data_IF_604746184073
#
_entry.id   IF_604746184073
#
_cell.length_a   1.000
_cell.length_b   1.000
_cell.length_c   1.000
_cell.angle_alpha   90.00
_cell.angle_beta   90.00
_cell.angle_gamma   90.00
#
_symmetry.space_group_name_H-M   'P 1'
#
loop_
_entity.id
_entity.type
_entity.pdbx_description
1 polymer ?
#
# COMPACT_ATOMS: atom_id res chain seq x y z
N UNK A 1 -1.58 -44.91 4.40
CA UNK A 1 -2.03 -44.26 4.60
C UNK A 1 -2.38 -43.59 3.51
N UNK A 2 -3.28 -43.23 2.86
CA UNK A 2 -3.68 -42.45 1.77
C UNK A 2 -3.40 -41.06 1.78
N UNK A 3 -2.85 -40.32 1.01
CA UNK A 3 -2.28 -38.79 1.15
C UNK A 3 -3.43 -38.29 0.61
N UNK A 4 -4.25 -37.88 1.63
CA UNK A 4 -5.11 -36.69 1.67
C UNK A 4 -4.90 -35.62 0.96
N UNK A 5 -4.83 -35.29 -0.62
CA UNK A 5 -4.25 -33.96 -1.14
C UNK A 5 -5.36 -32.58 -1.01
N UNK A 6 -4.12 -32.34 0.03
CA UNK A 6 -4.05 -30.99 1.13
C UNK A 6 -4.22 -30.30 -0.21
N UNK A 7 -5.98 -29.68 0.04
CA UNK A 7 -6.14 -28.52 -0.41
C UNK A 7 -5.42 -27.15 -0.40
N UNK A 8 -4.95 -26.67 -1.32
CA UNK A 8 -4.13 -25.64 -0.90
C UNK A 8 -5.52 -24.85 -0.43
N UNK A 9 -5.42 -24.04 0.58
CA UNK A 9 -6.61 -23.03 1.20
C UNK A 9 -6.32 -21.82 0.28
N UNK A 10 -8.12 -21.36 -0.29
CA UNK A 10 -7.84 -19.78 -0.87
C UNK A 10 -7.69 -19.06 0.06
N UNK A 11 -7.07 -17.76 -0.77
CA UNK A 11 -7.30 -16.74 -0.32
C UNK A 11 -8.88 -15.96 -0.45
N UNK A 12 -8.90 -15.49 1.05
CA UNK A 12 -10.34 -14.88 1.19
C UNK A 12 -10.60 -14.23 0.10
N UNK A 13 -11.92 -13.90 -0.23
CA UNK A 13 -11.95 -12.99 -2.14
C UNK A 13 -12.85 -11.96 -1.28
N UNK A 14 -11.92 -10.68 -1.07
CA UNK A 14 -11.89 -9.55 -0.98
C UNK A 14 -11.69 -8.57 -1.78
N UNK A 15 -13.26 -8.24 -2.33
CA UNK A 15 -13.16 -7.93 -3.69
C UNK A 15 -12.66 -6.21 -3.68
N UNK A 16 -12.80 -5.67 -2.42
CA UNK A 16 -11.72 -4.19 -1.95
C UNK A 16 -10.11 -4.56 -2.16
N UNK A 17 -9.72 -5.86 -1.67
CA UNK A 17 -8.42 -5.89 -1.62
C UNK A 17 -7.68 -5.98 -3.16
N UNK A 18 -8.66 -6.81 -3.67
CA UNK A 18 -8.35 -7.25 -5.47
C UNK A 18 -8.41 -6.23 -6.24
N UNK A 19 -9.29 -4.94 -5.52
CA UNK A 19 -9.03 -3.83 -6.65
C UNK A 19 -8.02 -2.69 -5.98
N UNK A 20 -7.74 -2.97 -5.13
CA UNK A 20 -6.76 -2.18 -4.83
C UNK A 20 -5.51 -2.60 -5.55
N UNK A 21 -5.33 -4.53 -5.65
CA UNK A 21 -4.18 -4.86 -5.99
C UNK A 21 -3.94 -4.66 -7.57
N UNK A 22 -5.52 -4.60 -8.44
CA UNK A 22 -5.57 -4.24 -9.56
C UNK A 22 -4.58 -2.68 -10.02
N UNK A 23 -5.59 -1.94 -9.22
CA UNK A 23 -5.13 -0.29 -9.22
C UNK A 23 -3.83 -0.05 -8.95
N UNK A 24 -2.70 -1.11 -8.49
CA UNK A 24 -1.33 -0.97 -8.17
C UNK A 24 -1.13 -0.02 -7.09
N UNK A 25 -2.24 0.01 -5.99
CA UNK A 25 -2.17 0.76 -4.65
C UNK A 25 -1.65 -0.08 -3.61
N UNK A 26 -0.71 -0.48 -3.85
CA UNK A 26 -0.03 -1.66 -2.53
C UNK A 26 -0.17 -1.41 -1.56
N UNK A 27 0.69 0.13 -1.27
CA UNK A 27 -0.07 0.35 0.37
C UNK A 27 -1.11 0.01 0.81
N UNK A 28 -2.23 0.49 0.14
CA UNK A 28 -3.62 -0.03 0.53
C UNK A 28 -4.00 -1.07 0.86
N UNK A 29 -3.50 -1.83 -0.47
CA UNK A 29 -3.83 -3.37 -0.72
C UNK A 29 -3.44 -4.06 0.38
N UNK A 30 -1.70 -3.84 1.07
CA UNK A 30 -1.53 -4.52 2.32
C UNK A 30 -1.92 -4.17 3.29
N UNK A 31 -2.13 -3.15 3.47
CA UNK A 31 -3.47 -2.49 5.07
C UNK A 31 -4.93 -2.80 4.48
N UNK A 32 -5.19 -3.29 3.82
CA UNK A 32 -6.83 -4.24 3.99
C UNK A 32 -6.58 -5.77 3.67
N UNK A 33 -5.11 -6.54 3.64
CA UNK A 33 -4.71 -7.40 4.01
C UNK A 33 -4.62 -7.73 5.15
N UNK A 34 -3.54 -7.04 6.18
CA UNK A 34 -3.36 -6.98 7.49
C UNK A 34 -4.93 -6.48 7.90
N UNK A 35 -6.37 -6.13 7.71
CA UNK A 35 -7.50 -6.27 8.15
C UNK A 35 -8.16 -7.17 8.30
N UNK A 36 -7.72 -7.90 7.11
CA UNK A 36 -8.45 -9.37 6.75
C UNK A 36 -7.50 -10.33 7.79
N UNK A 37 -6.61 -10.18 7.84
CA UNK A 37 -5.50 -10.91 8.64
C UNK A 37 -6.24 -11.08 10.13
N UNK A 38 -6.24 -9.78 10.60
CA UNK A 38 -7.02 -9.83 12.09
C UNK A 38 -8.18 -10.45 12.30
N UNK A 39 -9.50 -10.82 10.96
CA UNK A 39 -10.13 -11.01 11.16
C UNK A 39 -10.54 -12.37 10.87
N UNK A 40 -9.21 -12.98 10.51
CA UNK A 40 -9.43 -14.95 10.08
C UNK A 40 -8.64 -15.38 11.31
N UNK A 41 -9.17 -16.52 11.41
CA UNK A 41 -9.63 -17.58 12.64
C UNK A 41 -8.75 -18.88 12.08
N UNK A 42 -8.88 -18.96 11.01
CA UNK A 42 -8.07 -20.21 10.35
C UNK A 42 -6.65 -19.31 9.87
N UNK A 43 -5.61 -20.53 10.30
CA UNK A 43 -4.35 -20.66 10.65
C UNK A 43 -3.20 -20.47 9.31
N UNK A 44 -4.33 -21.40 8.70
CA UNK A 44 -3.50 -21.88 7.03
C UNK A 44 -4.40 -20.48 5.84
N UNK A 45 -5.25 -20.30 6.15
CA UNK A 45 -6.28 -19.01 5.37
C UNK A 45 -4.33 -17.70 6.10
N UNK A 46 -5.11 -17.66 7.36
CA UNK A 46 -4.09 -16.25 7.76
C UNK A 46 -2.62 -16.54 7.16
N UNK A 47 -1.96 -17.55 7.14
CA UNK A 47 -0.57 -18.04 6.38
C UNK A 47 -0.51 -17.12 5.41
N UNK A 48 -1.32 -17.24 4.07
CA UNK A 48 -1.73 -17.18 2.92
C UNK A 48 -2.46 -15.53 3.04
N UNK A 49 -2.45 -15.26 3.68
CA UNK A 49 -2.74 -13.61 3.83
C UNK A 49 -1.15 -13.04 4.27
N UNK A 50 -0.63 -13.37 4.93
CA UNK A 50 0.70 -12.90 5.39
C UNK A 50 1.38 -12.66 4.36
N UNK A 51 1.53 -14.02 3.15
CA UNK A 51 2.48 -14.04 2.27
C UNK A 51 1.83 -13.15 1.64
N UNK A 52 0.51 -12.83 1.28
CA UNK A 52 -0.22 -11.68 -0.27
C UNK A 52 0.36 -10.30 0.70
N UNK A 53 0.60 -10.06 2.20
CA UNK A 53 0.59 -8.63 2.63
C UNK A 53 2.38 -8.75 1.98
N UNK A 54 3.09 -9.80 2.50
CA UNK A 54 4.40 -9.57 2.02
C UNK A 54 4.85 -9.10 0.29
N UNK A 55 3.95 -10.02 -0.20
CA UNK A 55 4.17 -9.43 -1.78
C UNK A 55 3.86 -7.95 -2.00
N UNK A 56 2.43 -7.72 -1.33
CA UNK A 56 2.07 -6.60 -1.71
C UNK A 56 3.10 -5.51 -1.60
N UNK A 57 3.80 -5.61 -0.17
CA UNK A 57 4.88 -4.79 0.74
C UNK A 57 5.99 -4.64 -0.54
N UNK A 58 6.48 -6.12 -1.29
CA UNK A 58 7.57 -6.21 -2.37
C UNK A 58 7.46 -4.94 -3.72
N UNK A 59 5.67 -4.69 -3.97
CA UNK A 59 5.52 -4.03 -5.30
C UNK A 59 5.66 -2.79 -5.06
N UNK A 60 6.01 -2.13 -3.32
CA UNK A 60 5.88 -1.00 -3.36
C UNK A 60 7.17 -0.24 -3.68
N UNK A 61 7.33 1.02 -4.46
CA UNK A 61 8.68 1.07 -4.94
C UNK A 61 9.44 1.52 -3.39
N UNK A 62 10.58 1.21 -3.04
CA UNK A 62 11.34 1.43 -2.23
C UNK A 62 11.73 2.91 -2.30
N UNK A 63 11.03 4.17 -1.38
CA UNK A 63 12.12 5.48 -1.31
C UNK A 63 13.08 4.93 -0.69
N UNK A 64 13.82 6.12 -1.78
CA UNK A 64 15.24 6.30 -1.19
C UNK A 64 15.19 6.84 0.34
N UNK A 65 15.99 7.10 0.89
CA UNK A 65 16.20 7.65 2.46
C UNK A 65 16.44 8.77 1.92
N UNK A 66 15.62 9.67 2.27
CA UNK A 66 16.41 11.28 1.96
C UNK A 66 15.40 11.85 0.83
N UNK A 67 14.43 11.34 -0.21
CA UNK A 67 13.80 11.69 -1.29
C UNK A 67 12.08 11.79 -0.65
N UNK A 68 12.50 12.81 -0.36
CA UNK A 68 10.60 13.41 0.03
C UNK A 68 10.04 14.03 -2.08
N UNK A 69 9.33 12.69 -1.95
CA UNK A 69 8.68 12.77 -3.13
C UNK A 69 7.31 13.67 -2.75
N UNK A 70 7.06 14.73 -3.16
CA UNK A 70 6.12 15.80 -3.01
C UNK A 70 5.10 15.39 -4.34
N UNK A 71 3.97 14.93 -4.27
CA UNK A 71 2.88 15.56 -5.44
C UNK A 71 2.59 16.17 -5.95
N UNK A 72 1.87 16.26 -6.84
CA UNK A 72 1.15 17.72 -7.36
C UNK A 72 0.12 18.20 -6.52
N UNK A 73 -0.43 18.26 -6.23
CA UNK A 73 -1.44 18.32 -4.59
C UNK A 73 -0.30 19.06 -3.41
N UNK A 74 0.26 18.63 -2.88
CA UNK A 74 1.58 18.68 -1.85
C UNK A 74 2.39 20.22 -2.42
N UNK A 75 2.39 19.97 -4.09
CA UNK A 75 3.61 21.35 -4.52
C UNK A 75 2.54 22.46 -3.99
N UNK A 76 0.98 21.96 -4.74
CA UNK A 76 0.13 23.47 -4.76
C UNK A 76 -0.59 23.87 -3.29
N UNK A 77 -0.13 22.92 -2.19
CA UNK A 77 -0.68 23.09 -0.79
C UNK A 77 0.21 24.32 -0.54
N UNK A 78 1.42 23.62 -0.90
CA UNK A 78 3.06 24.38 -0.22
C UNK A 78 2.94 25.69 -0.91
N UNK A 79 2.84 26.03 -1.80
CA UNK A 79 2.59 27.26 -3.09
C UNK A 79 1.34 28.19 -2.26
N UNK A 80 0.45 27.69 -1.99
CA UNK A 80 -0.44 28.16 -1.63
C UNK A 80 -0.02 29.02 -0.19
N UNK A 81 0.43 28.24 0.96
CA UNK A 81 0.93 28.87 1.99
C UNK A 81 1.89 29.41 1.88
N UNK A 82 2.58 29.41 1.41
CA UNK A 82 3.78 30.25 0.86
C UNK A 82 3.46 31.83 0.13
N UNK A 83 2.40 31.95 -0.66
CA UNK A 83 1.37 32.83 -0.69
C UNK A 83 0.99 33.90 0.29
N UNK A 84 0.33 33.03 1.35
CA UNK A 84 -0.40 33.57 2.15
C UNK A 84 0.73 34.01 3.33
N UNK A 85 1.80 33.61 3.12
CA UNK A 85 2.79 34.13 4.27
C UNK A 85 3.60 35.57 3.30
N UNK A 86 3.22 35.64 2.40
CA UNK A 86 4.03 37.16 1.42
C UNK A 86 5.10 36.74 0.92
N UNK A 87 5.62 34.93 0.94
CA UNK A 87 6.30 34.59 -0.02
C UNK A 87 5.81 34.14 -1.73
N UNK A 88 6.58 34.67 -2.68
CA UNK A 88 6.21 33.79 -3.92
C UNK A 88 5.91 32.58 -4.40
N UNK A 89 5.64 31.43 -5.39
CA UNK A 89 5.78 30.30 -5.55
C UNK A 89 6.90 29.85 -4.98
N UNK A 90 7.31 28.68 -4.05
CA UNK A 90 8.45 28.23 -3.38
C UNK A 90 8.86 26.87 -4.16
N UNK A 91 7.60 26.00 -4.38
CA UNK A 91 7.58 24.61 -4.72
C UNK A 91 8.34 24.40 -5.72
N UNK A 92 9.03 25.24 -6.70
CA UNK A 92 9.83 25.37 -7.60
C UNK A 92 10.92 25.03 -7.50
N UNK A 93 11.45 25.49 -6.22
CA UNK A 93 13.39 25.55 -5.65
C UNK A 93 13.02 24.45 -4.58
N UNK A 94 12.36 23.52 -4.30
CA UNK A 94 12.24 22.22 -3.68
C UNK A 94 12.16 20.64 -3.93
N UNK A 95 12.67 20.85 -5.42
CA UNK A 95 12.51 19.42 -6.33
C UNK A 95 14.27 19.36 -6.41
N UNK A 96 14.99 19.00 -5.81
CA UNK A 96 16.10 18.71 -6.42
C UNK A 96 16.47 16.91 -7.54
#
# INVERSE_FOLDING_TARGET
>A
MPEEKRKTPKLPDDAMARELEHKKLWRRAACRWRYILVMTEDIHIAERVVQRIAWCQQQIPQKRPGTLVLSANDLRHIDKVARALGCGAIARHWIE
#
